data_IF_696065365367
#
_entry.id   IF_696065365367
#
_cell.length_a   1.000
_cell.length_b   1.000
_cell.length_c   1.000
_cell.angle_alpha   90.00
_cell.angle_beta   90.00
_cell.angle_gamma   90.00
#
_symmetry.space_group_name_H-M   'P 1'
#
loop_
_entity.id
_entity.type
_entity.pdbx_description
1 polymer ?
#
# COMPACT_ATOMS: atom_id res chain seq x y z
N UNK A 1 10.01 5.46 -4.27
CA UNK A 1 10.62 4.52 -4.86
C UNK A 1 9.74 4.07 -5.98
N UNK A 2 10.40 3.75 -7.01
CA UNK A 2 9.70 2.56 -8.12
C UNK A 2 9.56 1.46 -7.59
N UNK A 3 10.81 0.42 -6.47
CA UNK A 3 9.65 -0.44 -5.89
C UNK A 3 8.63 -0.27 -5.25
N UNK A 4 8.04 0.41 -4.63
CA UNK A 4 6.86 0.62 -3.97
C UNK A 4 5.79 0.68 -5.67
N UNK A 5 5.81 1.57 -6.13
CA UNK A 5 5.09 1.93 -7.14
C UNK A 5 4.31 0.34 -8.11
N UNK A 6 5.39 -0.42 -7.89
CA UNK A 6 5.66 -1.71 -8.90
C UNK A 6 4.93 -3.01 -7.86
N UNK A 7 4.75 -3.05 -6.48
CA UNK A 7 4.17 -3.48 -5.34
C UNK A 7 2.21 -3.22 -5.01
N UNK A 8 2.72 -1.68 -5.61
CA UNK A 8 0.55 -1.12 -5.59
C UNK A 8 0.35 -1.75 -6.73
N UNK A 9 0.63 -1.33 -7.48
CA UNK A 9 0.00 -2.04 -9.44
C UNK A 9 0.61 -3.75 -9.91
N UNK A 10 0.41 -4.27 -8.38
CA UNK A 10 0.46 -5.40 -8.28
C UNK A 10 -0.62 -5.97 -7.55
N UNK A 11 -1.47 -4.98 -6.85
CA UNK A 11 -2.38 -5.36 -5.72
C UNK A 11 -3.57 -5.54 -6.93
N UNK A 12 -4.42 -6.72 -5.91
CA UNK A 12 -5.53 -6.57 -6.37
C UNK A 12 -6.32 -5.61 -6.05
N UNK A 13 -7.95 -5.27 -7.05
CA UNK A 13 -8.70 -4.43 -6.80
C UNK A 13 -9.22 -4.22 -5.59
N UNK A 14 -9.50 -5.58 -4.82
CA UNK A 14 -10.15 -4.96 -3.24
C UNK A 14 -9.05 -4.75 -2.28
N UNK A 15 -7.37 -5.11 -2.53
CA UNK A 15 -6.00 -4.69 -2.00
C UNK A 15 -6.33 -2.62 -2.17
N UNK A 16 -6.28 -2.47 -3.31
CA UNK A 16 -6.25 -1.24 -3.69
C UNK A 16 -7.37 0.03 -3.02
N UNK A 17 -8.45 -0.76 -2.53
CA UNK A 17 -9.67 -0.50 -2.02
C UNK A 17 -9.13 -0.28 -0.15
N UNK A 18 -8.63 -1.20 0.20
CA UNK A 18 -8.48 -1.10 1.71
C UNK A 18 -7.03 -0.39 1.68
N UNK A 19 -5.86 0.10 0.99
CA UNK A 19 -5.01 0.33 0.47
C UNK A 19 -5.58 2.27 1.05
N UNK A 20 -6.68 2.20 0.03
CA UNK A 20 -6.90 3.30 -0.15
C UNK A 20 -7.66 4.35 1.28
N UNK A 21 -8.48 3.17 2.07
CA UNK A 21 -9.17 3.25 3.50
C UNK A 21 -8.00 4.07 3.80
N UNK A 22 -6.78 2.96 4.35
CA UNK A 22 -5.57 2.84 5.13
C UNK A 22 -4.57 3.87 4.56
N UNK A 23 -4.76 4.59 3.57
CA UNK A 23 -4.23 5.73 3.01
C UNK A 23 -4.42 7.07 4.22
N UNK A 24 -5.21 7.39 4.77
CA UNK A 24 -6.01 8.52 5.58
C UNK A 24 -5.08 8.20 6.66
N UNK A 25 -5.31 7.36 7.14
CA UNK A 25 -4.42 7.06 8.72
C UNK A 25 -2.73 6.72 8.42
N UNK A 26 -2.26 6.83 7.89
CA UNK A 26 -0.84 6.98 7.03
C UNK A 26 -0.18 8.39 7.13
N UNK A 27 0.95 8.33 8.27
CA UNK A 27 1.39 9.32 8.60
C UNK A 27 2.71 9.58 7.80
N UNK A 28 3.28 8.68 7.41
CA UNK A 28 4.37 8.41 6.47
C UNK A 28 4.61 7.21 5.47
N UNK A 29 5.31 7.34 3.91
CA UNK A 29 5.63 6.13 3.60
C UNK A 29 6.11 4.90 4.21
N UNK A 30 6.52 5.38 5.31
CA UNK A 30 7.27 3.69 6.15
C UNK A 30 5.84 3.14 6.56
N UNK A 31 4.13 3.74 6.70
CA UNK A 31 3.66 3.12 7.18
C UNK A 31 2.78 2.32 5.63
N UNK A 32 3.25 2.97 4.80
CA UNK A 32 2.36 2.20 3.29
C UNK A 32 3.57 1.07 2.81
N UNK A 33 4.91 0.71 3.10
CA UNK A 33 5.65 -0.06 3.20
C UNK A 33 5.38 -0.97 4.03
N UNK A 34 4.91 -1.07 5.30
CA UNK A 34 4.39 -1.57 6.33
C UNK A 34 3.14 -2.38 6.10
N UNK A 35 2.40 -1.47 5.87
CA UNK A 35 0.68 -2.23 5.15
C UNK A 35 1.12 -2.85 3.85
N UNK A 36 1.55 -2.89 3.14
CA UNK A 36 1.92 -3.20 1.84
C UNK A 36 2.94 -4.52 1.69
N UNK A 37 4.11 -4.77 3.10
CA UNK A 37 4.36 -6.11 3.46
C UNK A 37 3.29 -7.18 4.06
N UNK A 38 2.51 -6.37 4.92
CA UNK A 38 1.61 -7.23 5.91
C UNK A 38 0.28 -8.12 4.60
N UNK A 39 0.18 -7.12 3.81
CA UNK A 39 -0.65 -7.64 2.71
C UNK A 39 -0.25 -7.87 0.54
N UNK A 40 1.02 -8.37 1.15
CA UNK A 40 1.84 -9.42 0.36
C UNK A 40 1.08 -10.64 -0.11
#
# INVERSE_FOLDING_TARGET
DPEIIKQIQGLSIEQLESLGESLFDFTDIADVVAWLQQHR
#
